data_IF_645815365975
#
_entry.id   IF_645815365975
#
_cell.length_a   1.000
_cell.length_b   1.000
_cell.length_c   1.000
_cell.angle_alpha   90.00
_cell.angle_beta   90.00
_cell.angle_gamma   90.00
#
_symmetry.space_group_name_H-M   'P 1'
#
loop_
_entity.id
_entity.type
_entity.pdbx_description
1 polymer ?
#
# COMPACT_ATOMS: atom_id res chain seq x y z
N UNK A 1 -3.72 -16.55 -14.08
CA UNK A 1 -3.97 -15.92 -13.07
C UNK A 1 -5.70 -15.40 -13.17
N UNK A 2 -6.81 -15.86 -12.78
CA UNK A 2 -8.20 -15.42 -12.96
C UNK A 2 -8.39 -15.99 -11.27
N UNK A 3 -7.65 -15.58 -9.91
CA UNK A 3 -8.34 -15.93 -9.09
C UNK A 3 -9.94 -15.28 -8.63
N UNK A 4 -9.42 -13.67 -8.65
CA UNK A 4 -10.69 -12.56 -8.57
C UNK A 4 -12.12 -13.08 -9.95
N UNK A 5 -11.48 -13.20 -10.92
CA UNK A 5 -12.54 -13.66 -12.00
C UNK A 5 -13.11 -15.18 -11.53
N UNK A 6 -12.64 -16.28 -11.40
CA UNK A 6 -12.93 -17.10 -10.88
C UNK A 6 -13.88 -17.56 -9.91
N UNK A 7 -13.45 -16.77 -8.60
CA UNK A 7 -14.45 -16.62 -8.17
C UNK A 7 -15.78 -15.66 -8.16
N UNK A 8 -15.71 -14.76 -8.87
CA UNK A 8 -16.72 -13.53 -9.48
C UNK A 8 -17.77 -14.65 -10.67
N UNK A 9 -17.30 -15.70 -11.43
CA UNK A 9 -18.12 -16.47 -12.33
C UNK A 9 -18.57 -17.48 -11.21
N UNK A 10 -18.18 -18.09 -10.16
CA UNK A 10 -18.50 -18.96 -9.16
C UNK A 10 -19.75 -17.95 -8.73
N UNK A 11 -19.85 -16.75 -7.89
CA UNK A 11 -20.44 -16.37 -7.44
C UNK A 11 -21.56 -15.99 -8.08
N UNK A 12 -21.56 -15.49 -9.62
CA UNK A 12 -22.40 -15.69 -10.73
C UNK A 12 -23.29 -16.59 -10.88
N UNK A 13 -22.45 -17.80 -11.15
CA UNK A 13 -23.61 -18.81 -11.06
C UNK A 13 -24.19 -19.61 -9.99
N UNK A 14 -23.84 -18.66 -8.58
CA UNK A 14 -24.55 -19.22 -7.80
C UNK A 14 -26.15 -18.22 -7.58
N UNK A 15 -25.86 -16.90 -8.26
CA UNK A 15 -26.13 -15.97 -7.98
C UNK A 15 -27.96 -16.23 -9.01
N UNK A 16 -27.19 -17.15 -10.61
CA UNK A 16 -28.15 -17.51 -11.17
C UNK A 16 -29.22 -18.44 -10.73
N UNK A 17 -27.94 -19.53 -9.76
CA UNK A 17 -29.34 -21.01 -10.33
C UNK A 17 -30.11 -20.85 -8.71
N UNK A 18 -30.09 -19.35 -7.87
CA UNK A 18 -30.52 -20.32 -6.86
C UNK A 18 -31.89 -18.36 -6.30
N UNK A 19 -30.91 -17.12 -7.07
CA UNK A 19 -31.39 -16.17 -6.27
C UNK A 19 -30.62 -15.20 -5.74
N UNK A 20 -30.25 -13.68 -6.22
CA UNK A 20 -29.58 -12.99 -5.07
C UNK A 20 -30.16 -12.93 -3.75
N UNK A 21 -30.97 -13.03 -3.41
CA UNK A 21 -31.81 -13.59 -1.71
C UNK A 21 -31.07 -14.15 -0.97
N UNK A 22 -30.33 -15.72 -1.83
CA UNK A 22 -30.06 -16.49 -1.11
C UNK A 22 -28.39 -16.72 -0.94
N UNK A 23 -28.02 -15.19 -1.71
CA UNK A 23 -26.21 -15.49 -1.80
C UNK A 23 -26.20 -14.68 -0.09
N UNK A 24 -24.76 -14.90 -0.26
CA UNK A 24 -24.20 -15.04 1.45
C UNK A 24 -22.65 -15.51 1.27
N UNK A 25 -21.74 -15.00 1.94
CA UNK A 25 -20.37 -14.72 1.94
C UNK A 25 -20.60 -15.20 3.52
N UNK A 26 -19.54 -16.13 4.45
CA UNK A 26 -20.11 -16.02 5.65
C UNK A 26 -18.23 -15.62 6.27
N UNK A 27 -18.13 -14.27 7.29
CA UNK A 27 -17.40 -14.03 7.35
C UNK A 27 -16.99 -14.62 8.87
N UNK A 28 -15.96 -15.54 9.08
CA UNK A 28 -15.61 -15.77 10.54
C UNK A 28 -14.88 -14.00 11.18
N UNK A 29 -15.62 -13.24 11.07
CA UNK A 29 -14.98 -12.45 11.88
C UNK A 29 -15.59 -12.66 13.67
N UNK A 30 -14.87 -13.42 14.42
CA UNK A 30 -14.79 -14.05 15.73
C UNK A 30 -15.00 -12.75 16.78
N UNK A 31 -16.42 -12.27 16.40
CA UNK A 31 -16.72 -10.83 17.11
C UNK A 31 -16.70 -11.35 18.61
N UNK A 32 -16.13 -10.86 19.43
CA UNK A 32 -15.88 -11.06 21.68
C UNK A 32 -17.16 -11.23 21.35
N UNK A 33 -18.32 -11.55 22.22
CA UNK A 33 -19.33 -11.47 22.56
C UNK A 33 -19.33 -10.23 23.56
N UNK A 34 -18.55 -9.60 24.16
CA UNK A 34 -18.15 -8.32 24.31
C UNK A 34 -18.97 -7.21 23.67
N UNK A 35 -18.57 -7.63 22.42
CA UNK A 35 -19.08 -6.17 21.18
C UNK A 35 -20.72 -6.63 21.31
N UNK A 36 -21.76 -7.61 21.66
CA UNK A 36 -22.60 -7.72 21.72
C UNK A 36 -23.61 -7.50 22.86
N UNK A 37 -22.91 -7.13 23.85
CA UNK A 37 -23.23 -7.10 25.05
C UNK A 37 -22.82 -5.83 25.82
N UNK A 38 -23.27 -4.81 25.38
CA UNK A 38 -22.85 -3.31 25.74
C UNK A 38 -23.10 -3.24 27.36
N UNK A 39 -21.94 -3.09 28.08
CA UNK A 39 -22.29 -2.83 29.66
C UNK A 39 -22.82 -1.89 29.92
N UNK A 40 -23.52 -1.03 29.71
CA UNK A 40 -24.94 -0.27 29.70
C UNK A 40 -25.93 0.07 29.56
N UNK A 41 -27.19 -0.25 30.17
CA UNK A 41 -28.42 -0.26 29.73
C UNK A 41 -29.13 0.64 29.78
N UNK A 42 -28.66 1.95 29.04
CA UNK A 42 -29.73 2.84 28.69
C UNK A 42 -29.03 4.01 27.09
N UNK A 43 -30.14 3.50 26.49
CA UNK A 43 -30.22 4.15 24.96
C UNK A 43 -29.35 3.98 23.93
N UNK A 44 -29.27 2.78 23.65
CA UNK A 44 -29.66 1.71 22.21
C UNK A 44 -30.86 1.57 21.27
N UNK A 45 -31.30 2.37 21.11
CA UNK A 45 -32.69 1.47 19.93
C UNK A 45 -31.92 0.75 19.11
N UNK A 46 -32.45 0.02 19.63
CA UNK A 46 -31.77 -1.55 18.87
C UNK A 46 -32.39 -1.50 17.75
N UNK A 47 -32.07 -1.41 16.14
CA UNK A 47 -32.67 -1.95 15.13
C UNK A 47 -33.41 -3.25 15.46
N UNK A 48 -33.95 -3.52 15.13
CA UNK A 48 -34.69 -4.69 15.20
C UNK A 48 -34.21 -5.34 13.56
N UNK A 49 -32.99 -6.36 14.29
CA UNK A 49 -32.64 -7.16 12.49
C UNK A 49 -34.10 -7.50 11.42
N UNK A 50 -34.04 -7.28 10.40
CA UNK A 50 -35.56 -7.87 9.75
C UNK A 50 -34.82 -9.44 10.09
N UNK A 51 -36.38 -10.06 9.81
CA UNK A 51 -36.04 -11.77 9.58
C UNK A 51 -35.42 -11.56 8.27
N UNK A 52 -34.61 -13.01 8.07
CA UNK A 52 -33.76 -13.48 6.82
C UNK A 52 -35.39 -13.68 5.62
N UNK A 53 -35.35 -12.95 4.83
CA UNK A 53 -36.40 -13.92 3.51
C UNK A 53 -35.98 -14.35 2.70
N UNK A 54 -36.43 -15.79 3.00
CA UNK A 54 -36.04 -17.13 1.90
C UNK A 54 -35.68 -18.48 2.79
N UNK A 55 -35.25 -19.25 2.17
CA UNK A 55 -34.92 -20.58 2.77
C UNK A 55 -33.15 -20.18 3.34
N UNK A 56 -33.39 -20.47 4.16
CA UNK A 56 -32.20 -20.36 5.37
C UNK A 56 -30.90 -21.19 5.42
N UNK A 57 -31.45 -22.53 5.45
CA UNK A 57 -30.85 -24.00 4.97
C UNK A 57 -30.29 -23.98 3.77
N UNK A 58 -31.08 -23.38 2.79
CA UNK A 58 -30.33 -23.36 1.08
C UNK A 58 -29.31 -21.97 1.72
N UNK A 59 -29.72 -20.51 2.41
CA UNK A 59 -28.69 -19.55 2.12
C UNK A 59 -27.39 -20.14 2.84
N UNK A 60 -27.28 -20.84 3.89
CA UNK A 60 -26.50 -21.56 4.52
C UNK A 60 -25.35 -22.04 3.71
N UNK A 61 -26.28 -22.99 2.93
CA UNK A 61 -25.20 -24.05 2.03
C UNK A 61 -24.42 -23.23 1.10
N UNK A 62 -25.14 -21.76 0.40
CA UNK A 62 -24.43 -21.26 -0.50
C UNK A 62 -23.45 -20.56 0.35
N UNK A 63 -23.67 -19.67 1.65
CA UNK A 63 -22.85 -19.07 2.17
C UNK A 63 -21.15 -19.79 2.50
N UNK A 64 -21.77 -21.29 3.00
CA UNK A 64 -20.25 -22.06 3.53
C UNK A 64 -19.47 -22.37 2.00
N UNK A 65 -20.61 -22.59 0.92
CA UNK A 65 -19.67 -22.93 -0.39
C UNK A 65 -19.14 -20.95 -0.84
N UNK A 66 -19.39 -19.99 -0.81
CA UNK A 66 -19.00 -19.10 -0.89
C UNK A 66 -17.43 -18.57 0.16
N UNK A 67 -17.77 -18.94 1.51
CA UNK A 67 -16.63 -19.02 2.46
C UNK A 67 -15.65 -19.45 1.96
N UNK A 68 -15.55 -21.11 1.44
CA UNK A 68 -14.92 -21.66 0.71
C UNK A 68 -13.78 -21.09 -0.07
N UNK A 69 -14.31 -19.86 -1.14
CA UNK A 69 -13.90 -20.12 -2.63
C UNK A 69 -13.29 -18.42 -2.02
N UNK A 70 -13.83 -17.42 -1.21
CA UNK A 70 -13.27 -16.49 -0.53
C UNK A 70 -12.03 -17.15 -0.09
N UNK A 71 -11.95 -18.22 0.56
CA UNK A 71 -10.30 -18.48 1.47
C UNK A 71 -9.07 -18.56 0.28
N UNK A 72 -9.67 -19.76 -0.39
CA UNK A 72 -9.10 -20.03 -1.51
C UNK A 72 -8.47 -19.22 -2.46
N UNK A 73 -9.46 -18.38 -2.85
CA UNK A 73 -8.93 -17.22 -3.58
C UNK A 73 -7.85 -16.23 -2.45
N UNK A 74 -7.94 -15.78 -1.38
CA UNK A 74 -7.46 -15.30 -0.40
C UNK A 74 -5.82 -15.73 -0.49
N UNK A 75 -5.88 -16.92 -0.19
CA UNK A 75 -4.40 -17.89 0.10
C UNK A 75 -4.28 -17.70 -1.10
N UNK A 76 -4.29 -18.28 -2.41
CA UNK A 76 -3.79 -18.27 -3.72
C UNK A 76 -3.24 -16.97 -3.91
N UNK A 77 -3.79 -15.78 -3.89
CA UNK A 77 -3.34 -14.38 -3.75
C UNK A 77 -2.14 -14.40 -2.67
N UNK A 78 -2.22 -14.79 -1.79
CA UNK A 78 -2.08 -14.15 -0.58
C UNK A 78 0.01 -14.88 -0.61
N UNK A 79 -0.12 -16.28 -1.36
CA UNK A 79 0.67 -17.09 -1.94
C UNK A 79 1.72 -16.34 -2.69
N UNK A 80 0.95 -15.61 -3.82
CA UNK A 80 1.93 -15.07 -4.85
C UNK A 80 2.58 -13.95 -4.20
N UNK A 81 2.07 -12.86 -3.23
CA UNK A 81 2.87 -12.16 -2.73
C UNK A 81 3.90 -11.89 -1.86
N UNK A 82 4.07 -13.48 -1.21
CA UNK A 82 5.02 -13.83 -0.63
C UNK A 82 5.95 -14.74 -1.52
N UNK A 83 5.91 -15.42 -2.73
CA UNK A 83 6.59 -16.04 -3.63
C UNK A 83 7.84 -14.89 -4.44
N UNK A 84 6.59 -13.99 -4.51
CA UNK A 84 7.33 -12.93 -5.92
C UNK A 84 7.48 -11.38 -4.99
N UNK A 85 8.52 -11.13 -4.03
CA UNK A 85 8.04 -9.88 -2.91
C UNK A 85 8.91 -9.04 -3.82
N UNK A 86 9.91 -8.93 -4.89
CA UNK A 86 10.19 -7.56 -6.03
C UNK A 86 9.38 -7.42 -6.61
N UNK A 87 8.14 -7.97 -7.18
CA UNK A 87 6.71 -7.57 -8.21
C UNK A 87 5.72 -7.51 -7.77
N UNK A 88 5.30 -7.29 -5.92
CA UNK A 88 4.57 -7.11 -5.43
C UNK A 88 3.58 -6.06 -5.62
N UNK A 89 4.25 -4.66 -6.00
CA UNK A 89 3.78 -3.46 -6.82
C UNK A 89 3.34 -3.88 -8.43
N UNK A 90 3.82 -4.13 -8.99
CA UNK A 90 3.56 -4.65 -10.28
C UNK A 90 2.10 -5.99 -10.21
N UNK A 91 1.88 -6.77 -9.47
CA UNK A 91 0.89 -7.56 -9.07
C UNK A 91 -0.03 -7.15 -8.90
N UNK A 92 0.30 -5.60 -7.62
CA UNK A 92 -0.81 -5.05 -6.98
C UNK A 92 -1.53 -4.33 -8.03
N UNK A 93 -1.26 -3.64 -8.80
CA UNK A 93 -1.22 -3.02 -10.49
C UNK A 93 -2.35 -3.76 -10.76
N UNK A 94 -2.29 -5.43 -11.28
CA UNK A 94 -2.86 -6.23 -12.21
C UNK A 94 -4.05 -6.86 -11.09
N UNK A 95 -3.93 -6.80 -10.05
CA UNK A 95 -5.07 -7.34 -8.97
C UNK A 95 -6.24 -6.37 -9.20
N UNK A 96 -5.36 -4.71 -9.05
CA UNK A 96 -6.63 -3.45 -9.15
C UNK A 96 -7.29 -4.00 -10.49
N UNK A 97 -6.60 -3.96 -11.73
CA UNK A 97 -6.96 -4.08 -12.90
C UNK A 97 -7.83 -5.56 -13.10
N UNK A 98 -7.85 -5.91 -12.73
CA UNK A 98 -8.62 -7.35 -12.28
C UNK A 98 -9.85 -6.54 -11.81
N UNK A 99 -9.89 -6.47 -10.63
CA UNK A 99 -10.89 -5.70 -9.66
C UNK A 99 -11.73 -4.89 -10.70
N UNK A 100 -11.25 -3.56 -11.54
CA UNK A 100 -11.78 -2.69 -12.22
C UNK A 100 -12.42 -3.66 -13.73
N UNK A 101 -11.63 -4.16 -13.65
CA UNK A 101 -12.45 -5.39 -15.09
C UNK A 101 -13.57 -6.00 -14.66
N UNK A 102 -13.75 -6.59 -13.40
CA UNK A 102 -14.82 -7.10 -12.82
C UNK A 102 -15.81 -6.00 -12.76
N UNK A 103 -15.63 -4.79 -12.23
CA UNK A 103 -17.08 -4.00 -11.83
C UNK A 103 -17.35 -3.34 -13.47
N UNK A 104 -16.72 -3.31 -14.12
CA UNK A 104 -17.25 -2.88 -15.68
C UNK A 104 -17.89 -4.06 -16.26
N UNK A 105 -17.13 -4.84 -16.96
CA UNK A 105 -17.28 -5.96 -17.92
C UNK A 105 -18.06 -7.29 -17.18
N UNK A 106 -17.95 -7.56 -16.32
CA UNK A 106 -18.28 -8.74 -15.27
C UNK A 106 -19.98 -8.84 -14.71
N UNK A 107 -21.01 -9.61 -15.43
CA UNK A 107 -22.34 -9.61 -15.75
C UNK A 107 -22.87 -9.60 -14.22
N UNK A 108 -21.60 -9.87 -13.09
CA UNK A 108 -22.08 -9.78 -11.64
C UNK A 108 -22.23 -8.39 -10.87
N UNK A 109 -21.70 -7.68 -12.19
CA UNK A 109 -22.16 -5.95 -11.38
C UNK A 109 -23.33 -5.66 -11.20
N UNK A 110 -24.04 -6.32 -12.35
CA UNK A 110 -25.79 -6.05 -12.21
C UNK A 110 -26.45 -6.31 -10.90
N UNK A 111 -25.88 -7.05 -10.65
CA UNK A 111 -25.87 -7.67 -9.02
C UNK A 111 -25.59 -6.41 -7.11
N UNK A 112 -26.76 -6.37 -7.01
CA UNK A 112 -26.58 -5.34 -6.07
C UNK A 112 -25.59 -6.19 -5.08
N UNK A 113 -25.46 -7.68 -4.43
CA UNK A 113 -24.90 -8.47 -3.84
C UNK A 113 -23.32 -8.17 -3.86
N UNK A 114 -23.16 -8.11 -5.45
CA UNK A 114 -21.52 -7.36 -5.88
C UNK A 114 -21.08 -6.32 -5.09
N UNK A 115 -22.11 -5.35 -4.78
CA UNK A 115 -20.98 -3.87 -3.76
C UNK A 115 -21.35 -4.18 -2.59
N UNK A 116 -22.55 -5.07 -2.13
CA UNK A 116 -23.06 -5.23 -1.00
C UNK A 116 -21.98 -5.76 -0.16
N UNK A 117 -21.67 -7.06 -0.88
CA UNK A 117 -21.11 -7.92 -0.22
C UNK A 117 -19.58 -8.79 -1.05
N UNK A 118 -19.64 -8.83 -2.43
CA UNK A 118 -18.43 -9.39 -2.81
C UNK A 118 -17.56 -8.43 -2.59
N UNK A 119 -17.26 -6.97 -3.05
CA UNK A 119 -16.55 -6.01 -2.64
C UNK A 119 -16.07 -5.81 -1.50
N UNK A 120 -17.05 -6.08 -0.25
CA UNK A 120 -16.03 -5.63 0.91
C UNK A 120 -15.83 -6.81 1.54
N UNK A 121 -16.34 -8.36 0.88
CA UNK A 121 -16.31 -9.57 1.40
C UNK A 121 -15.02 -9.85 0.94
N UNK A 122 -14.28 -9.88 -0.01
CA UNK A 122 -13.56 -11.20 -1.11
C UNK A 122 -12.72 -9.68 -1.36
N UNK A 123 -12.94 -8.32 -2.28
CA UNK A 123 -12.21 -7.71 -2.49
C UNK A 123 -10.98 -6.59 -1.56
N UNK A 124 -11.72 -6.13 -0.48
CA UNK A 124 -11.25 -5.74 0.43
C UNK A 124 -10.11 -6.15 1.34
N UNK A 125 -10.30 -7.51 1.34
CA UNK A 125 -9.37 -8.53 2.12
C UNK A 125 -8.33 -8.64 1.44
N UNK A 126 -8.56 -9.14 0.08
CA UNK A 126 -7.16 -9.00 -0.81
C UNK A 126 -6.51 -7.51 -0.83
N UNK A 127 -6.93 -6.40 -0.93
CA UNK A 127 -6.62 -5.31 -0.58
C UNK A 127 -5.11 -5.23 1.09
N UNK A 128 -6.12 -5.49 1.96
CA UNK A 128 -5.77 -5.58 3.43
C UNK A 128 -4.86 -6.66 3.15
N UNK A 129 -4.72 -7.44 2.28
CA UNK A 129 -3.27 -8.81 1.78
C UNK A 129 -2.06 -8.18 1.51
N UNK A 130 -2.47 -7.07 0.72
CA UNK A 130 -1.16 -5.94 0.17
C UNK A 130 -0.54 -5.07 1.05
N UNK A 131 -1.43 -4.69 1.71
CA UNK A 131 -0.81 -3.72 2.61
C UNK A 131 0.11 -4.32 3.64
N UNK A 132 -1.05 -5.61 4.21
CA UNK A 132 0.36 -5.93 5.44
C UNK A 132 1.14 -6.75 4.91
N UNK A 133 1.00 -6.79 3.03
CA UNK A 133 2.58 -7.09 3.13
C UNK A 133 3.66 -5.97 2.49
N UNK A 134 3.38 -4.63 2.80
CA UNK A 134 3.80 -3.44 3.04
C UNK A 134 4.03 -2.96 1.19
N UNK A 135 2.88 -2.96 0.63
CA UNK A 135 2.33 -2.52 -0.46
C UNK A 135 1.85 -0.93 -0.36
N UNK A 136 2.29 0.00 -0.98
CA UNK A 136 1.24 1.19 -1.01
C UNK A 136 0.30 1.18 -1.97
N UNK A 137 -0.88 0.51 -1.75
CA UNK A 137 -1.87 0.52 -2.48
C UNK A 137 -2.10 2.01 -2.69
N UNK A 138 -2.08 2.59 -2.16
CA UNK A 138 -2.70 3.97 -2.20
C UNK A 138 -1.69 5.17 -3.36
N UNK A 139 -0.40 4.80 -3.70
CA UNK A 139 0.59 4.79 -4.83
C UNK A 139 -0.02 4.14 -5.69
N UNK A 140 -0.34 3.19 -5.93
CA UNK A 140 -0.94 2.17 -7.06
C UNK A 140 -2.16 2.67 -7.19
N UNK A 141 -3.35 3.17 -7.05
CA UNK A 141 -4.14 3.29 -7.33
C UNK A 141 -4.44 5.07 -8.10
N UNK A 142 -3.45 5.93 -7.35
CA UNK A 142 -2.79 6.99 -8.10
C UNK A 142 -2.42 6.99 -9.69
N UNK A 143 -1.16 5.68 -9.48
CA UNK A 143 -0.15 5.50 -10.63
C UNK A 143 -1.90 4.65 -11.33
N UNK A 144 -2.53 3.98 -11.45
CA UNK A 144 -3.63 3.45 -11.75
C UNK A 144 -4.72 4.92 -12.75
N UNK A 145 -5.12 5.44 -11.83
CA UNK A 145 -6.11 6.28 -11.71
C UNK A 145 -5.73 7.65 -13.14
N UNK A 146 -4.37 7.76 -12.94
CA UNK A 146 -3.47 8.33 -14.13
C UNK A 146 -3.86 7.89 -15.36
N UNK A 147 -4.47 6.63 -15.72
CA UNK A 147 -4.26 5.88 -16.84
C UNK A 147 -5.80 5.31 -17.02
N UNK A 148 -6.26 5.61 -16.01
CA UNK A 148 -7.63 4.94 -16.22
C UNK A 148 -8.63 5.61 -15.76
N UNK A 149 -8.31 6.99 -15.72
CA UNK A 149 -9.15 8.37 -14.96
C UNK A 149 -9.96 8.42 -13.03
N UNK A 150 -10.27 9.39 -12.73
CA UNK A 150 -10.38 8.99 -11.48
C UNK A 150 -11.19 7.82 -10.85
N UNK A 151 -12.63 7.08 -11.64
CA UNK A 151 -13.31 5.97 -11.57
C UNK A 151 -12.89 5.10 -10.90
N UNK A 152 -11.32 5.03 -11.42
CA UNK A 152 -10.84 3.34 -11.36
C UNK A 152 -10.86 2.89 -9.93
N UNK A 153 -11.34 1.59 -9.46
CA UNK A 153 -11.63 1.66 -8.02
C UNK A 153 -12.16 2.41 -6.43
N UNK A 154 -13.04 3.45 -7.36
CA UNK A 154 -13.89 4.22 -6.90
C UNK A 154 -14.25 3.92 -5.19
N UNK A 155 -14.77 2.84 -5.39
CA UNK A 155 -15.29 2.14 -4.00
C UNK A 155 -14.24 1.53 -3.16
N UNK A 156 -13.11 1.74 -3.35
CA UNK A 156 -12.39 1.37 -2.44
C UNK A 156 -11.83 2.90 -1.55
N UNK A 157 -12.08 3.63 -1.76
CA UNK A 157 -11.91 5.20 -0.98
C UNK A 157 -12.94 5.44 0.28
N UNK A 158 -13.60 4.36 -0.43
CA UNK A 158 -15.10 4.21 1.15
C UNK A 158 -14.21 3.29 2.55
N UNK A 159 -13.29 2.17 1.99
CA UNK A 159 -12.37 1.27 2.69
C UNK A 159 -11.00 1.90 3.07
N UNK A 160 -10.56 2.33 2.28
CA UNK A 160 -9.31 2.82 2.32
C UNK A 160 -9.26 4.27 2.74
N UNK A 161 -9.42 4.55 4.10
CA UNK A 161 -9.42 6.25 4.32
C UNK A 161 -8.10 6.53 4.38
N UNK A 162 -8.05 7.76 3.97
CA UNK A 162 -7.24 8.68 3.81
C UNK A 162 -6.75 8.37 5.10
N UNK A 163 -5.71 8.06 4.74
CA UNK A 163 -5.15 8.34 6.97
C UNK A 163 -4.32 9.62 6.81
N UNK A 164 -5.69 10.22 7.34
CA UNK A 164 -5.47 11.89 8.12
C UNK A 164 -5.44 11.33 9.24
N UNK A 165 -4.10 10.89 9.70
CA UNK A 165 -3.42 10.49 10.80
C UNK A 165 -1.76 11.37 10.34
N UNK A 166 -0.96 12.28 11.05
CA UNK A 166 0.03 12.94 10.64
C UNK A 166 1.27 12.14 10.96
N UNK A 167 1.03 11.11 9.77
CA UNK A 167 3.20 10.22 9.45
C UNK A 167 2.06 10.79 7.72
N UNK A 168 2.25 11.87 7.43
CA UNK A 168 2.72 12.11 5.50
C UNK A 168 3.92 11.13 5.25
N UNK A 169 3.45 10.11 4.50
CA UNK A 169 4.48 9.34 3.97
C UNK A 169 4.75 10.66 2.96
N UNK A 170 5.96 10.86 2.84
CA UNK A 170 6.35 12.08 1.86
C UNK A 170 6.03 12.21 0.50
N UNK A 171 4.75 13.26 -0.04
CA UNK A 171 4.62 13.24 -0.84
C UNK A 171 5.81 13.59 -1.63
N UNK A 172 6.05 13.45 -3.51
CA UNK A 172 6.80 14.85 -4.11
C UNK A 172 6.82 15.61 -3.84
N UNK A 173 5.72 16.67 -3.30
CA UNK A 173 5.67 17.70 -3.22
C UNK A 173 6.34 18.54 -1.91
N UNK A 174 5.98 17.27 -0.72
CA UNK A 174 6.68 17.65 0.57
C UNK A 174 8.31 17.21 0.52
N UNK A 175 8.80 16.24 -0.87
CA UNK A 175 10.50 16.68 -0.97
C UNK A 175 10.86 17.47 -1.47
N UNK A 176 10.66 18.42 -2.68
CA UNK A 176 10.86 19.07 -2.82
C UNK A 176 10.56 20.44 -2.29
N UNK A 177 9.99 20.26 -0.96
CA UNK A 177 10.07 22.04 -0.10
C UNK A 177 11.25 21.68 0.34
N UNK A 178 11.57 20.80 0.74
CA UNK A 178 13.22 20.40 1.44
C UNK A 178 14.32 21.18 0.44
N UNK A 179 14.39 21.20 -0.87
CA UNK A 179 14.98 21.87 -2.10
C UNK A 179 15.02 23.15 -1.76
N UNK A 180 16.08 23.82 -2.55
CA UNK A 180 15.83 25.51 -2.40
C UNK A 180 15.24 25.69 -3.70
N UNK A 181 14.30 26.74 -3.15
CA UNK A 181 13.35 27.10 -4.85
C UNK A 181 13.94 27.08 -6.11
N UNK A 182 15.10 27.17 -6.57
CA UNK A 182 15.57 27.05 -7.67
C UNK A 182 15.59 25.78 -8.14
N UNK A 183 16.06 24.76 -7.27
CA UNK A 183 16.24 23.16 -7.11
C UNK A 183 15.07 22.40 -7.95
N UNK A 184 13.94 22.90 -7.36
CA UNK A 184 12.76 21.76 -6.98
C UNK A 184 12.20 21.45 -8.00
N UNK A 185 12.11 22.05 -8.96
CA UNK A 185 12.14 21.78 -10.33
C UNK A 185 12.88 20.60 -11.01
N UNK A 186 13.95 20.03 -10.49
CA UNK A 186 14.86 18.91 -10.77
C UNK A 186 14.88 18.34 -10.15
N UNK A 187 14.16 18.44 -8.84
CA UNK A 187 13.91 16.96 -8.21
C UNK A 187 13.31 15.71 -8.39
N UNK A 188 12.45 15.71 -9.71
CA UNK A 188 12.14 14.44 -10.61
C UNK A 188 13.24 14.04 -11.02
N UNK A 189 13.74 14.87 -12.38
CA UNK A 189 15.94 14.55 -12.33
C UNK A 189 16.71 13.58 -11.63
N UNK A 190 16.44 14.37 -10.32
CA UNK A 190 17.34 13.40 -9.25
C UNK A 190 16.97 12.23 -8.90
N UNK A 191 15.77 11.82 -8.55
CA UNK A 191 15.01 10.85 -8.53
C UNK A 191 15.24 10.00 -9.66
N UNK A 192 15.21 9.98 -11.18
CA UNK A 192 15.72 9.49 -11.68
C UNK A 192 17.10 8.91 -12.13
N UNK A 193 17.73 9.68 -11.34
CA UNK A 193 19.54 9.85 -11.26
C UNK A 193 19.98 8.65 -10.49
N UNK A 194 18.95 8.87 -9.01
CA UNK A 194 19.26 7.83 -8.33
C UNK A 194 18.30 6.33 -8.72
N UNK A 195 17.81 6.31 -9.48
CA UNK A 195 17.19 4.93 -9.97
C UNK A 195 18.46 4.66 -11.11
N UNK A 196 18.76 5.70 -11.63
CA UNK A 196 19.87 5.08 -12.87
C UNK A 196 21.33 4.12 -12.03
N UNK A 197 21.77 4.76 -11.02
CA UNK A 197 22.79 4.81 -9.97
C UNK A 197 22.18 3.57 -9.23
N UNK A 198 21.18 2.93 -9.51
CA UNK A 198 20.87 1.36 -8.75
C UNK A 198 21.41 2.50 -7.34
N UNK A 199 20.95 3.22 -6.73
CA UNK A 199 20.40 3.91 -5.10
C UNK A 199 18.93 3.26 -4.75
N UNK A 200 18.29 3.49 -5.72
CA UNK A 200 16.51 3.44 -5.80
C UNK A 200 16.28 2.23 -6.88
N UNK A 201 15.41 1.26 -6.45
CA UNK A 201 14.71 0.83 -7.52
C UNK A 201 13.27 0.65 -7.08
N UNK A 202 12.18 1.31 -8.39
CA UNK A 202 10.79 0.98 -7.93
C UNK A 202 10.53 2.13 -7.15
N UNK A 203 11.33 3.45 -6.38
CA UNK A 203 10.73 4.23 -5.68
C UNK A 203 11.13 3.68 -4.47
N UNK A 204 12.07 2.86 -4.59
CA UNK A 204 11.97 2.26 -2.99
C UNK A 204 13.96 2.05 -2.71
N UNK A 205 14.38 2.71 -1.89
CA UNK A 205 16.24 2.58 -1.75
C UNK A 205 16.26 1.09 -1.26
N UNK A 206 17.52 0.72 -2.37
CA UNK A 206 18.10 -0.65 -2.24
C UNK A 206 19.18 -0.52 -1.93
N UNK A 207 20.20 0.32 -2.09
CA UNK A 207 21.79 0.82 -1.68
C UNK A 207 21.95 -0.72 -0.64
N UNK A 208 23.33 -1.22 -0.85
CA UNK A 208 23.94 -1.86 -0.18
C UNK A 208 24.13 -1.13 1.24
N UNK A 209 24.77 -0.15 1.41
CA UNK A 209 24.76 0.74 2.68
C UNK A 209 23.69 1.47 3.45
N UNK A 210 23.81 0.86 4.15
CA UNK A 210 21.93 1.62 5.10
C UNK A 210 22.41 3.16 5.41
N UNK A 211 23.14 3.25 5.29
CA UNK A 211 23.18 4.92 5.58
C UNK A 211 23.77 6.42 4.20
N UNK A 212 23.96 5.29 3.19
CA UNK A 212 24.28 6.01 1.93
C UNK A 212 23.59 7.32 1.57
N UNK A 213 22.06 6.86 1.77
CA UNK A 213 21.54 8.12 1.39
C UNK A 213 21.14 9.06 2.56
N UNK A 214 21.62 8.83 3.73
CA UNK A 214 21.77 10.17 4.50
C UNK A 214 23.01 10.35 4.32
N UNK A 215 24.36 10.60 3.87
CA UNK A 215 25.41 10.88 3.10
C UNK A 215 25.17 11.55 2.31
N UNK A 216 24.11 11.22 1.40
CA UNK A 216 24.25 12.13 0.00
C UNK A 216 23.18 13.12 0.43
N UNK A 217 22.57 12.74 1.32
CA UNK A 217 21.44 14.08 2.01
C UNK A 217 22.20 15.20 2.55
N UNK A 218 23.25 14.86 3.48
CA UNK A 218 24.28 15.55 4.07
C UNK A 218 24.91 16.31 2.90
N UNK A 219 26.09 15.70 2.09
CA UNK A 219 26.12 16.19 0.88
C UNK A 219 26.13 17.85 0.34
N UNK A 220 24.30 17.26 0.28
CA UNK A 220 23.25 17.99 -0.32
C UNK A 220 23.40 19.24 0.50
N UNK A 221 22.99 19.03 1.69
CA UNK A 221 23.44 20.17 2.43
C UNK A 221 24.36 20.96 2.54
N UNK A 222 25.65 20.56 2.62
CA UNK A 222 26.91 21.39 1.86
C UNK A 222 26.79 22.33 0.67
N UNK A 223 26.54 21.34 -0.05
CA UNK A 223 26.06 22.22 -1.81
C UNK A 223 25.40 23.40 -1.88
N UNK A 224 24.17 23.14 -0.38
CA UNK A 224 23.16 24.55 -0.35
C UNK A 224 22.10 24.07 -1.60
N UNK A 225 22.13 22.80 -1.94
CA UNK A 225 20.99 21.75 -2.80
C UNK A 225 19.29 21.87 -1.90
N UNK A 226 19.91 21.54 -0.56
CA UNK A 226 18.66 21.00 0.62
C UNK A 226 18.75 22.59 1.34
N UNK A 227 18.00 23.37 1.73
CA UNK A 227 17.79 24.29 2.44
C UNK A 227 17.60 24.12 4.07
N UNK A 228 16.97 22.82 4.14
CA UNK A 228 17.35 22.18 6.08
C UNK A 228 18.56 21.91 6.03
N UNK A 229 19.08 22.75 7.37
CA UNK A 229 19.94 22.20 8.09
C UNK A 229 19.84 21.28 9.02
N UNK A 230 18.25 20.49 9.14
CA UNK A 230 17.87 19.84 10.35
C UNK A 230 18.20 18.47 9.74
N UNK A 231 19.62 17.58 10.42
CA UNK A 231 20.25 16.48 10.27
C UNK A 231 19.14 15.22 10.40
N UNK A 232 19.17 14.82 11.56
CA UNK A 232 18.05 13.56 11.22
C UNK A 232 16.60 13.41 11.05
N UNK A 233 15.47 14.84 11.07
CA UNK A 233 14.51 15.24 10.65
C UNK A 233 14.63 14.91 8.51
N UNK A 234 16.00 15.44 8.70
CA UNK A 234 15.77 15.43 6.71
C UNK A 234 16.27 14.70 6.06
N UNK A 235 16.69 13.53 6.80
CA UNK A 235 17.41 12.00 6.41
C UNK A 235 15.93 11.70 6.79
N UNK A 236 15.38 11.24 7.70
CA UNK A 236 14.60 10.55 7.73
C UNK A 236 13.05 10.66 6.64
N UNK A 237 12.89 11.73 6.26
CA UNK A 237 11.92 12.51 5.32
C UNK A 237 12.45 12.12 4.03
N UNK A 238 13.31 11.96 3.66
CA UNK A 238 14.29 10.93 2.63
C UNK A 238 14.33 9.46 2.25
N UNK A 239 14.38 8.80 3.69
CA UNK A 239 14.06 7.05 3.76
C UNK A 239 12.84 6.82 3.35
N UNK A 240 12.12 7.59 4.47
CA UNK A 240 10.27 7.22 4.37
C UNK A 240 10.24 7.56 3.47
N UNK A 241 10.36 8.27 2.12
CA UNK A 241 10.44 9.38 0.80
C UNK A 241 10.36 7.24 -0.26
N UNK A 242 11.34 7.02 -0.15
CA UNK A 242 12.01 5.76 -0.74
C UNK A 242 11.95 4.64 0.51
N UNK A 243 10.60 4.80 0.64
CA UNK A 243 9.72 3.38 1.38
C UNK A 243 10.34 2.33 2.23
N UNK A 244 11.37 3.37 2.93
CA UNK A 244 11.97 2.99 4.41
C UNK A 244 11.89 3.67 5.87
N UNK A 245 11.51 2.75 6.62
CA UNK A 245 10.74 2.89 7.96
C UNK A 245 12.24 3.25 8.84
N UNK A 246 12.16 4.66 9.74
CA UNK A 246 13.40 5.27 10.13
C UNK A 246 12.02 4.62 11.93
N UNK A 247 13.07 4.15 12.34
CA UNK A 247 12.85 3.42 13.79
C UNK A 247 13.70 4.23 15.05
N UNK A 248 13.46 4.69 16.17
CA UNK A 248 14.47 4.80 17.23
C UNK A 248 15.15 3.61 17.67
N UNK A 249 14.60 2.56 17.97
CA UNK A 249 15.73 1.13 18.45
C UNK A 249 14.84 0.07 17.40
N UNK A 250 15.39 -1.05 17.08
CA UNK A 250 14.60 -2.27 17.15
C UNK A 250 14.84 -2.82 18.55
N UNK A 251 13.04 -3.03 18.15
CA UNK A 251 12.45 -4.42 19.62
C UNK A 251 12.67 -5.33 18.94
N UNK A 252 12.87 -6.39 19.64
CA UNK A 252 14.03 -7.86 19.04
C UNK A 252 13.23 -8.73 18.84
N UNK A 253 11.96 -8.28 17.65
CA UNK A 253 11.02 -9.65 16.87
C UNK A 253 10.79 -9.35 15.59
N UNK A 254 11.76 -9.03 14.35
CA UNK A 254 11.46 -8.97 13.34
C UNK A 254 12.40 -9.30 12.56
N UNK A 255 12.56 -10.66 12.31
CA UNK A 255 13.39 -11.46 11.05
C UNK A 255 13.17 -11.65 10.10
N UNK A 256 12.17 -10.64 9.46
CA UNK A 256 11.84 -10.49 8.13
C UNK A 256 11.48 -8.96 7.78
N UNK A 257 11.59 -8.04 8.61
CA UNK A 257 11.36 -6.51 8.52
C UNK A 257 12.87 -5.87 7.91
N UNK A 258 14.07 -6.52 7.80
CA UNK A 258 15.44 -5.73 7.88
C UNK A 258 15.81 -4.85 6.42
N UNK A 259 14.99 -5.34 5.46
CA UNK A 259 15.49 -4.66 4.44
C UNK A 259 15.09 -3.30 4.30
N UNK A 260 13.27 -3.23 4.92
CA UNK A 260 13.39 -1.74 4.98
C UNK A 260 12.59 -1.10 6.54
N UNK A 261 12.80 -1.64 6.94
CA UNK A 261 13.45 -0.85 8.47
C UNK A 261 15.13 -0.22 8.36
N UNK A 262 15.09 1.08 9.27
CA UNK A 262 16.39 1.66 9.55
C UNK A 262 16.54 2.20 10.47
N UNK A 263 17.35 2.48 11.57
CA UNK A 263 17.55 2.94 12.80
C UNK A 263 17.99 4.25 12.91
N UNK A 264 17.67 5.53 13.67
CA UNK A 264 18.38 6.70 13.83
C UNK A 264 19.81 6.48 14.03
N UNK A 265 19.82 5.37 15.02
CA UNK A 265 21.23 5.19 15.30
C UNK A 265 22.48 5.35 14.00
N UNK A 266 21.75 4.27 12.95
CA UNK A 266 22.22 3.52 11.59
C UNK A 266 22.41 4.72 10.67
N UNK A 267 21.56 6.09 11.04
CA UNK A 267 21.76 7.02 10.19
C UNK A 267 22.66 7.86 10.49
N UNK A 268 22.66 8.31 12.01
CA UNK A 268 23.77 9.52 12.67
C UNK A 268 25.25 8.58 12.53
N UNK A 269 25.40 7.26 12.37
CA UNK A 269 26.65 7.28 11.45
C UNK A 269 27.24 7.69 10.35
N UNK A 270 26.34 8.62 10.08
CA UNK A 270 26.46 9.42 8.89
C UNK A 270 27.55 10.85 9.44
N UNK A 271 27.27 11.58 10.71
CA UNK A 271 28.07 12.61 11.32
C UNK A 271 29.75 12.54 11.06
N UNK A 272 29.86 10.97 11.57
CA UNK A 272 31.18 11.28 12.28
C UNK A 272 32.06 10.69 11.67
N UNK A 273 32.14 10.34 9.85
CA UNK A 273 32.63 10.10 8.76
C UNK A 273 32.98 11.03 8.07
N UNK A 274 33.77 11.70 7.79
CA UNK A 274 34.73 12.23 6.53
C UNK A 274 34.06 11.32 5.08
N UNK A 275 33.40 12.09 3.93
CA UNK A 275 33.35 11.53 2.86
C UNK A 275 34.92 11.07 2.29
N UNK A 276 34.88 9.55 1.16
CA UNK A 276 35.94 9.25 0.35
C UNK A 276 35.52 10.28 -0.69
N UNK A 277 37.00 10.42 -1.28
CA UNK A 277 37.54 10.79 -2.62
C UNK A 277 36.06 10.53 -3.74
N UNK A 278 35.95 8.77 -3.56
CA UNK A 278 34.71 8.37 -4.63
C UNK A 278 33.95 8.69 -4.45
N UNK A 279 33.10 8.47 -2.80
CA UNK A 279 31.51 8.93 -2.14
C UNK A 279 31.75 10.45 -3.17
N UNK A 280 32.88 11.57 -2.66
CA UNK A 280 32.22 12.77 -3.32
C UNK A 280 32.23 12.73 -4.90
N UNK A 281 33.17 12.09 -5.44
CA UNK A 281 32.79 11.92 -6.92
C UNK A 281 31.00 11.31 -7.60
N UNK A 282 30.86 10.18 -6.89
CA UNK A 282 30.10 9.85 -7.21
C UNK A 282 28.55 11.01 -6.60
N UNK A 283 28.63 11.82 -5.43
CA UNK A 283 27.83 12.57 -4.90
C UNK A 283 27.73 13.74 -5.90
N UNK A 284 28.41 14.18 -6.46
CA UNK A 284 28.78 15.28 -7.32
C UNK A 284 28.36 15.06 -8.37
N UNK A 285 28.07 13.69 -9.08
CA UNK A 285 27.73 12.98 -10.28
C UNK A 285 26.34 12.79 -10.08
N UNK A 286 25.69 12.39 -8.91
CA UNK A 286 24.55 12.39 -8.67
C UNK A 286 24.13 13.50 -8.91
N UNK A 287 24.27 14.62 -7.85
CA UNK A 287 23.81 16.39 -7.97
C UNK A 287 23.80 16.92 -9.02
N UNK A 288 25.19 16.25 -10.43
CA UNK A 288 25.16 16.95 -11.49
C UNK A 288 23.29 17.82 -12.02
N UNK A 289 22.33 16.78 -11.78
CA UNK A 289 21.29 17.44 -12.33
C UNK A 289 20.73 18.56 -11.67
N UNK A 290 21.35 19.09 -10.59
CA UNK A 290 21.33 20.40 -10.52
C UNK A 290 22.00 21.70 -10.61
N UNK A 291 22.79 21.66 -11.54
CA UNK A 291 23.89 22.15 -11.63
C UNK A 291 23.51 22.47 -13.62
N UNK A 292 23.38 23.90 -13.66
CA UNK A 292 23.31 24.18 -14.97
C UNK A 292 24.36 23.71 -16.29
N UNK A 293 24.09 22.78 -17.28
CA UNK A 293 25.18 22.05 -17.98
C UNK A 293 25.25 23.96 -18.88
N UNK A 294 26.91 24.50 -18.44
CA UNK A 294 27.33 25.19 -19.15
C UNK A 294 27.74 24.62 -20.50
#
# INVERSE_FOLDING_TARGET
MQEIRSFCDEAYSLIRAHGEKHFNIFSQEVVPASKFFPQNPQTQKAEIAKPFEGDIVLANKIGERCYHLRNECLRNIGDKILFYPQARIKYAKRILEEMYDMQLNHPIHDYRKFFDLIIPEVFVPIIWLFIENNVNIYQVLISCRKTHQDYFCYWLDKYISKETDEQEQPSLESLKKLFASRYQQFVPLFIKRLEQEHIIKDGIYCHKKKNYLARLVTYMQDKDFICSKKGLPTWRHFYEYFGVKVVGSMNGDIENEEKMTTTESNLCKSLTKELSDEEEKEFALICSVFLPKL
#
